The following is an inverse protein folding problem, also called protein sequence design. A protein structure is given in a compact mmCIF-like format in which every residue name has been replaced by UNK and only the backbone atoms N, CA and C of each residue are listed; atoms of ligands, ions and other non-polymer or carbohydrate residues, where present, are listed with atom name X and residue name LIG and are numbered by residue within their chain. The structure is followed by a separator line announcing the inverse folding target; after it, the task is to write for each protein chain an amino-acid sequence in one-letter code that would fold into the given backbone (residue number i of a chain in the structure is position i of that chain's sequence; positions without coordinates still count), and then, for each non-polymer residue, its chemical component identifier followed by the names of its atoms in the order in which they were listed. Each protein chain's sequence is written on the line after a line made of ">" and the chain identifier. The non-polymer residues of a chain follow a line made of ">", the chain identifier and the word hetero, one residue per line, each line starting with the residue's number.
data_IF_430502139718
#
_entry.id   IF_430502139718
#
_cell.length_a   1.000
_cell.length_b   1.000
_cell.length_c   1.000
_cell.angle_alpha   90.00
_cell.angle_beta   90.00
_cell.angle_gamma   90.00
#
_symmetry.space_group_name_H-M   'P 1'
#
loop_
_entity.id
_entity.type
_entity.pdbx_description
1 polymer ?
#
# COMPACT_ATOMS: atom_id res chain seq x y z
N UNK A 1 -10.29 -35.33 -14.34
CA UNK A 1 -10.47 -35.53 -13.15
C UNK A 1 -9.93 -34.66 -12.50
N UNK A 2 -10.39 -33.29 -12.04
CA UNK A 2 -9.69 -32.50 -11.48
C UNK A 2 -9.92 -32.43 -9.78
N UNK A 3 -8.83 -32.84 -9.43
CA UNK A 3 -8.73 -32.69 -7.90
C UNK A 3 -8.71 -31.14 -7.14
N UNK A 4 -10.09 -30.82 -6.87
CA UNK A 4 -9.85 -29.71 -5.73
C UNK A 4 -9.43 -30.12 -4.32
N UNK A 5 -8.10 -29.22 -4.07
CA UNK A 5 -7.50 -29.77 -3.07
C UNK A 5 -7.82 -28.66 -2.16
N UNK A 6 -8.84 -29.45 -1.14
CA UNK A 6 -9.72 -29.16 -0.33
C UNK A 6 -8.79 -28.44 0.88
N UNK A 7 -8.35 -27.00 0.86
CA UNK A 7 -7.90 -26.06 1.25
C UNK A 7 -8.54 -26.26 3.09
N UNK A 8 -7.79 -26.71 3.72
CA UNK A 8 -8.08 -26.48 5.29
C UNK A 8 -7.99 -25.58 5.77
N UNK A 9 -8.51 -24.74 6.23
CA UNK A 9 -8.06 -23.22 6.68
C UNK A 9 -6.78 -23.65 8.17
N UNK A 10 -5.30 -23.13 7.68
CA UNK A 10 -4.75 -23.16 8.97
C UNK A 10 -4.75 -22.72 10.07
N UNK A 11 -4.80 -22.90 11.21
CA UNK A 11 -4.68 -22.91 12.36
C UNK A 11 -3.65 -22.01 13.00
N UNK A 12 -3.55 -21.21 13.10
CA UNK A 12 -2.12 -20.03 14.10
C UNK A 12 -1.80 -21.32 14.44
N UNK A 13 -0.52 -21.26 14.69
CA UNK A 13 0.36 -22.50 15.58
C UNK A 13 0.04 -21.57 17.29
N UNK A 14 -0.10 -22.60 17.88
CA UNK A 14 -0.91 -22.21 19.60
C UNK A 14 0.41 -20.87 20.21
N UNK A 15 1.90 -20.81 19.56
CA UNK A 15 2.60 -20.34 19.55
C UNK A 15 2.74 -18.45 19.40
N UNK A 16 1.99 -18.51 17.85
CA UNK A 16 1.80 -17.21 17.32
C UNK A 16 0.40 -16.32 17.54
N UNK A 17 -0.63 -17.14 18.06
CA UNK A 17 -1.47 -16.46 19.10
C UNK A 17 -0.77 -16.41 20.22
N UNK A 18 -0.66 -16.68 20.84
CA UNK A 18 0.10 -16.36 22.57
C UNK A 18 1.12 -15.09 22.15
N UNK A 19 2.03 -15.03 21.52
CA UNK A 19 3.04 -13.97 21.09
C UNK A 19 2.02 -12.98 20.64
N UNK A 20 1.27 -12.89 19.91
CA UNK A 20 0.48 -11.83 19.46
C UNK A 20 -0.69 -11.11 20.84
N UNK A 21 -1.15 -12.26 21.55
CA UNK A 21 -2.15 -11.53 22.86
C UNK A 21 -1.07 -11.05 23.80
N UNK A 22 0.11 -11.21 24.06
CA UNK A 22 1.31 -10.78 24.74
C UNK A 22 2.00 -9.46 24.17
N UNK A 23 1.95 -9.45 22.52
CA UNK A 23 2.54 -8.08 22.32
C UNK A 23 1.24 -7.12 22.58
N UNK A 24 -0.48 -7.85 22.40
CA UNK A 24 -1.44 -6.49 22.34
C UNK A 24 -1.09 -6.18 23.99
N UNK A 25 -1.20 -7.10 25.02
CA UNK A 25 -1.33 -6.82 26.51
C UNK A 25 0.12 -6.09 27.06
N UNK A 26 1.20 -5.96 26.65
CA UNK A 26 2.22 -5.14 26.84
C UNK A 26 1.56 -3.86 25.81
N UNK A 27 1.81 -3.63 24.84
CA UNK A 27 1.41 -2.32 24.17
C UNK A 27 0.28 -1.88 25.27
N UNK A 28 -0.95 -1.97 25.61
CA UNK A 28 -1.54 -1.28 26.29
C UNK A 28 -1.36 -0.57 27.41
N UNK A 29 -0.47 -1.67 28.40
CA UNK A 29 0.52 -1.03 29.19
C UNK A 29 0.98 -0.05 28.87
N UNK A 30 2.07 -0.09 28.14
CA UNK A 30 3.08 0.95 27.68
C UNK A 30 2.25 2.07 26.75
N UNK A 31 1.21 1.83 26.56
CA UNK A 31 0.63 3.02 25.78
C UNK A 31 0.82 3.75 27.02
N UNK A 32 -0.65 3.60 28.51
CA UNK A 32 -0.63 4.00 29.83
C UNK A 32 0.90 4.78 30.37
N UNK A 33 1.61 4.09 30.35
CA UNK A 33 2.83 4.49 31.20
C UNK A 33 3.92 5.29 30.79
N UNK A 34 4.07 4.73 29.58
CA UNK A 34 5.43 5.34 28.92
C UNK A 34 4.87 6.69 28.10
N UNK A 35 5.58 7.66 28.55
CA UNK A 35 5.11 8.91 28.30
C UNK A 35 5.47 9.10 27.06
N UNK A 36 6.87 8.81 26.47
CA UNK A 36 8.00 9.13 25.39
C UNK A 36 7.21 8.23 24.05
N UNK A 37 6.47 8.87 23.51
CA UNK A 37 6.01 8.09 21.93
C UNK A 37 6.98 7.50 20.72
N UNK A 38 8.01 8.34 21.14
CA UNK A 38 9.06 7.57 19.99
C UNK A 38 9.90 6.74 21.29
N UNK A 39 9.84 6.37 22.02
CA UNK A 39 10.50 4.92 22.76
C UNK A 39 9.12 4.05 22.83
N UNK A 40 7.59 4.10 22.99
CA UNK A 40 6.86 3.31 22.52
C UNK A 40 6.67 2.89 21.08
N UNK A 41 7.08 3.84 19.71
CA UNK A 41 7.08 3.59 18.72
C UNK A 41 8.16 2.63 18.39
N UNK A 42 9.52 2.81 18.71
CA UNK A 42 10.75 2.37 18.33
C UNK A 42 10.63 0.58 18.83
N UNK A 43 9.94 0.53 20.58
CA UNK A 43 9.63 -0.55 20.94
C UNK A 43 8.08 -1.55 19.96
N UNK A 44 7.23 -0.66 19.67
CA UNK A 44 6.08 -1.40 18.41
C UNK A 44 6.56 -1.77 17.73
N UNK A 45 7.55 -1.09 16.89
CA UNK A 45 8.18 -1.53 15.42
C UNK A 45 9.11 -2.82 15.80
N UNK A 46 9.90 -3.04 16.49
CA UNK A 46 10.70 -4.08 16.77
C UNK A 46 10.09 -5.20 17.03
N UNK A 47 8.65 -5.26 17.91
CA UNK A 47 8.09 -6.25 18.01
C UNK A 47 6.88 -6.65 17.07
N UNK A 48 6.51 -5.79 15.75
CA UNK A 48 5.87 -6.29 14.97
C UNK A 48 6.93 -6.84 13.87
N UNK A 49 8.47 -6.63 13.64
CA UNK A 49 8.87 -7.51 13.20
C UNK A 49 9.39 -8.73 13.68
N UNK A 50 9.10 -8.99 14.96
CA UNK A 50 9.16 -10.49 15.72
C UNK A 50 8.30 -11.22 15.43
N UNK A 51 6.78 -10.41 15.04
CA UNK A 51 5.46 -11.04 15.48
C UNK A 51 5.40 -11.40 13.21
N UNK A 52 5.85 -10.93 12.76
CA UNK A 52 6.33 -11.49 11.06
C UNK A 52 5.33 -10.47 10.04
N UNK A 53 5.56 -10.97 8.72
CA UNK A 53 5.30 -10.44 7.66
C UNK A 53 3.83 -9.09 7.56
N UNK A 54 2.96 -10.33 8.33
CA UNK A 54 1.45 -9.17 8.74
C UNK A 54 1.42 -8.20 9.31
N UNK A 55 2.06 -8.13 10.68
CA UNK A 55 2.20 -7.52 11.79
C UNK A 55 3.26 -6.71 10.96
N UNK A 56 4.23 -6.56 10.08
CA UNK A 56 5.09 -5.55 9.57
C UNK A 56 3.98 -4.75 8.56
N UNK A 57 3.02 -5.38 8.07
CA UNK A 57 2.41 -4.32 6.95
C UNK A 57 1.27 -3.85 7.63
N UNK A 58 0.45 -4.10 8.57
CA UNK A 58 -0.33 -3.73 9.37
C UNK A 58 0.59 -2.20 10.51
N UNK A 59 2.23 -2.33 10.67
CA UNK A 59 2.47 -1.27 11.23
C UNK A 59 3.26 -0.30 9.99
N UNK A 60 3.33 -0.68 8.62
CA UNK A 60 3.67 0.28 7.59
C UNK A 60 2.38 1.09 7.38
N UNK A 61 0.91 0.17 7.40
CA UNK A 61 0.00 0.66 7.52
C UNK A 61 -0.35 2.21 8.73
N UNK A 62 -0.33 1.36 9.81
CA UNK A 62 -0.15 2.46 10.83
C UNK A 62 0.80 3.83 10.88
N UNK A 63 2.05 3.49 10.07
CA UNK A 63 2.60 4.98 9.80
C UNK A 63 2.37 5.92 8.76
N UNK A 64 1.69 5.85 8.04
CA UNK A 64 0.71 6.61 6.89
C UNK A 64 -0.22 7.48 8.32
N UNK A 65 -0.89 6.44 9.23
CA UNK A 65 -2.08 7.31 9.67
C UNK A 65 -1.82 8.53 11.14
N UNK A 66 -1.68 9.24 10.57
CA UNK A 66 -0.68 10.79 11.30
C UNK A 66 -2.57 11.39 12.10
N UNK A 67 -3.34 10.84 11.60
CA UNK A 67 -5.03 11.22 11.85
C UNK A 67 -4.84 10.40 13.22
N UNK A 68 -4.54 9.06 13.43
CA UNK A 68 -5.00 8.59 14.96
C UNK A 68 -3.63 8.60 15.70
N UNK A 69 -2.36 8.77 15.39
CA UNK A 69 -0.74 8.05 16.27
C UNK A 69 -0.40 9.40 16.23
N UNK A 70 0.22 9.59 16.79
CA UNK A 70 1.39 10.65 17.37
C UNK A 70 2.20 10.77 16.58
N UNK A 71 3.00 11.96 15.57
CA UNK A 71 3.98 12.12 15.11
C UNK A 71 5.42 11.03 15.07
N UNK A 72 5.51 11.44 16.37
CA UNK A 72 7.07 10.93 17.23
C UNK A 72 6.88 8.94 16.74
N UNK A 73 6.16 8.55 17.24
CA UNK A 73 5.18 7.58 16.76
C UNK A 73 4.82 6.68 15.85
N UNK A 74 4.67 7.40 15.01
CA UNK A 74 4.88 6.90 13.27
C UNK A 74 5.76 7.35 12.85
N UNK A 75 6.75 7.90 12.71
CA UNK A 75 7.85 8.31 12.52
C UNK A 75 8.94 6.62 12.62
N UNK A 76 8.83 6.50 13.75
CA UNK A 76 9.43 4.87 14.30
C UNK A 76 9.06 3.96 13.49
N UNK A 77 7.33 3.66 12.99
CA UNK A 77 7.41 2.79 12.17
C UNK A 77 7.65 2.86 10.93
N UNK A 78 8.07 4.00 10.36
CA UNK A 78 8.27 4.18 8.66
C UNK A 78 9.42 3.06 8.23
N UNK A 79 10.53 3.20 9.00
CA UNK A 79 11.42 1.71 8.76
C UNK A 79 11.12 0.29 8.60
N UNK A 80 9.64 0.48 8.94
CA UNK A 80 8.90 -1.24 8.71
C UNK A 80 9.25 -0.90 6.85
N UNK A 81 9.06 -0.20 6.30
CA UNK A 81 8.78 -0.29 4.94
C UNK A 81 9.89 -0.97 4.08
N UNK A 82 11.24 -0.83 4.40
CA UNK A 82 12.35 -1.46 3.95
C UNK A 82 13.32 -2.62 4.39
N UNK A 83 12.82 -3.81 5.59
CA UNK A 83 13.33 -4.57 5.86
C UNK A 83 12.58 -5.99 6.20
N UNK A 84 12.24 -6.68 5.03
CA UNK A 84 11.92 -8.12 5.40
C UNK A 84 12.80 -8.86 4.72
N UNK A 85 13.06 -9.83 5.83
CA UNK A 85 14.51 -10.87 5.17
C UNK A 85 13.73 -11.63 3.81
N UNK A 86 14.51 -12.34 3.05
CA UNK A 86 14.18 -12.87 1.73
C UNK A 86 13.25 -14.31 2.08
N UNK A 87 12.78 -14.39 1.30
CA UNK A 87 12.68 -16.45 1.24
C UNK A 87 13.48 -16.94 0.39
N UNK A 88 13.92 -18.21 0.76
CA UNK A 88 15.32 -18.96 0.22
C UNK A 88 14.53 -19.23 -0.81
N UNK A 89 15.87 -19.57 -2.04
CA UNK A 89 15.46 -19.74 -3.54
C UNK A 89 14.70 -21.16 -3.77
N UNK A 90 15.23 -21.95 -2.85
CA UNK A 90 14.50 -23.36 -2.29
C UNK A 90 12.50 -23.35 -2.98
N UNK A 91 12.12 -22.08 -1.61
CA UNK A 91 11.03 -21.85 -1.68
C UNK A 91 10.31 -21.34 -3.12
N UNK A 92 11.40 -20.21 -3.60
CA UNK A 92 10.88 -19.88 -4.91
C UNK A 92 10.97 -20.56 -6.21
N UNK A 93 12.08 -21.41 -6.40
CA UNK A 93 11.56 -22.45 -7.30
C UNK A 93 10.63 -23.67 -7.22
N UNK A 94 9.89 -23.52 -6.26
CA UNK A 94 8.73 -24.26 -6.25
C UNK A 94 7.37 -23.60 -6.81
N UNK A 95 7.48 -22.24 -6.94
CA UNK A 95 6.45 -20.73 -6.75
C UNK A 95 6.81 -20.70 -8.28
N UNK A 96 7.76 -20.70 -8.92
CA UNK A 96 8.46 -19.96 -10.33
C UNK A 96 8.61 -21.03 -11.41
N UNK A 97 7.93 -20.69 -12.45
CA UNK A 97 8.05 -21.86 -13.59
C UNK A 97 9.29 -21.39 -14.06
N UNK A 98 10.42 -22.03 -13.90
CA UNK A 98 11.47 -21.40 -14.36
C UNK A 98 12.15 -22.14 -15.71
N UNK A 99 11.14 -22.55 -16.10
CA UNK A 99 11.18 -23.42 -17.70
C UNK A 99 10.92 -21.43 -18.72
N UNK A 100 10.39 -20.96 -18.02
CA UNK A 100 10.10 -19.54 -19.26
C UNK A 100 11.37 -18.45 -19.66
N UNK A 101 12.21 -18.71 -18.39
CA UNK A 101 13.42 -18.26 -18.37
C UNK A 101 15.09 -18.65 -19.09
N UNK A 102 15.30 -17.87 -19.59
CA UNK A 102 16.65 -18.45 -19.74
C UNK A 102 17.98 -17.73 -18.44
N UNK A 103 17.48 -17.15 -18.30
CA UNK A 103 18.37 -16.40 -16.72
C UNK A 103 17.26 -15.80 -16.03
N UNK A 104 17.46 -16.60 -14.33
CA UNK A 104 16.73 -16.15 -13.40
C UNK A 104 18.05 -15.97 -11.99
N UNK A 105 17.73 -14.53 -11.73
CA UNK A 105 19.07 -14.12 -10.28
C UNK A 105 18.25 -14.87 -9.08
N UNK A 106 19.32 -15.56 -8.79
CA UNK A 106 18.51 -16.30 -7.01
C UNK A 106 18.16 -15.93 -5.73
N UNK A 107 19.04 -14.31 -6.08
CA UNK A 107 18.74 -13.45 -4.83
C UNK A 107 18.10 -12.08 -5.60
N UNK A 108 17.10 -12.14 -4.61
CA UNK A 108 16.14 -11.06 -5.01
C UNK A 108 16.79 -9.87 -4.77
N UNK A 109 16.48 -8.49 -5.88
CA UNK A 109 16.87 -7.70 -5.62
C UNK A 109 15.68 -6.77 -4.68
N UNK A 110 14.77 -7.11 -4.55
CA UNK A 110 13.66 -6.35 -3.49
C UNK A 110 13.23 -7.19 -2.79
N UNK A 111 12.99 -7.27 -1.28
CA UNK A 111 12.10 -8.01 -0.34
C UNK A 111 11.14 -6.94 0.15
N UNK A 112 10.22 -7.23 0.34
CA UNK A 112 8.95 -7.47 0.47
C UNK A 112 8.03 -8.17 1.79
N UNK A 113 6.96 -7.76 2.68
CA UNK A 113 6.19 -8.20 3.50
C UNK A 113 5.38 -9.39 2.99
N UNK A 114 4.50 -9.42 1.80
CA UNK A 114 3.87 -10.29 1.41
C UNK A 114 5.05 -11.01 -0.31
N UNK A 115 5.63 -10.51 -0.66
CA UNK A 115 6.78 -11.11 -1.49
C UNK A 115 7.92 -10.62 -2.15
N UNK A 116 8.55 -10.62 -2.88
CA UNK A 116 9.91 -10.45 -3.25
C UNK A 116 10.11 -10.49 -4.83
N UNK A 117 11.39 -9.53 -5.04
CA UNK A 117 11.10 -9.64 -6.54
C UNK A 117 12.44 -9.55 -6.93
N UNK A 118 12.63 -10.57 -8.28
CA UNK A 118 14.12 -11.03 -9.02
C UNK A 118 14.28 -10.76 -10.54
N UNK A 119 14.98 -10.48 -10.86
CA UNK A 119 15.95 -9.73 -12.22
C UNK A 119 15.73 -11.76 -13.08
N UNK A 120 15.23 -11.33 -13.88
CA UNK A 120 14.96 -12.73 -14.85
C UNK A 120 15.52 -12.28 -16.78
N UNK A 121 15.53 -13.08 -17.58
CA UNK A 121 15.54 -12.75 -18.77
C UNK A 121 14.42 -13.80 -19.37
N UNK A 122 13.49 -13.53 -20.00
CA UNK A 122 12.73 -14.71 -20.99
C UNK A 122 13.43 -14.95 -22.33
N UNK A 123 12.99 -16.10 -22.27
CA UNK A 123 13.39 -16.84 -23.48
C UNK A 123 13.76 -16.78 -24.57
N UNK A 124 12.98 -15.54 -25.27
CA UNK A 124 12.71 -14.54 -26.36
C UNK A 124 13.32 -13.01 -26.03
N UNK A 125 14.58 -13.27 -24.96
CA UNK A 125 15.64 -12.52 -24.70
C UNK A 125 15.30 -10.76 -24.07
N UNK A 126 14.11 -10.77 -23.64
CA UNK A 126 13.60 -10.02 -22.84
C UNK A 126 13.83 -9.72 -21.51
N UNK A 127 14.35 -8.73 -20.43
CA UNK A 127 14.21 -8.60 -19.49
C UNK A 127 13.22 -8.23 -18.85
N UNK A 128 13.23 -9.14 -17.89
CA UNK A 128 12.19 -8.73 -16.88
C UNK A 128 12.32 -8.41 -14.92
N UNK A 129 11.55 -8.44 -14.67
CA UNK A 129 11.12 -8.74 -13.02
C UNK A 129 9.98 -9.77 -12.84
N UNK A 130 10.25 -10.77 -12.20
CA UNK A 130 9.22 -11.49 -11.47
C UNK A 130 9.09 -11.00 -9.86
N UNK A 131 7.63 -10.58 -9.31
CA UNK A 131 7.61 -10.29 -8.47
C UNK A 131 6.64 -11.90 -8.26
N UNK A 132 7.35 -12.23 -6.64
CA UNK A 132 6.72 -14.02 -6.21
C UNK A 132 6.71 -13.61 -4.94
N UNK A 133 5.07 -14.19 -4.60
CA UNK A 133 4.70 -14.11 -3.81
C UNK A 133 5.08 -15.11 -2.32
N UNK A 134 5.12 -14.60 -1.29
CA UNK A 134 5.39 -15.68 0.06
C UNK A 134 4.35 -16.44 -0.05
N UNK A 135 4.86 -18.22 0.01
CA UNK A 135 4.01 -18.96 -0.09
C UNK A 135 2.96 -19.23 1.71
N UNK A 136 1.63 -19.73 1.02
CA UNK A 136 1.18 -19.38 2.32
C UNK A 136 0.35 -17.55 2.75
N UNK A 137 1.11 -16.76 2.51
CA UNK A 137 0.84 -16.17 2.92
C UNK A 137 -0.56 -14.95 3.24
N UNK A 138 -1.39 -15.37 2.29
CA UNK A 138 -2.94 -14.89 2.19
C UNK A 138 -3.55 -15.56 3.60
N UNK A 139 -3.00 -16.60 4.01
CA UNK A 139 -3.76 -17.78 4.74
C UNK A 139 -2.83 -17.53 6.53
N UNK A 140 -1.97 -17.23 6.55
CA UNK A 140 -1.46 -16.02 7.75
C UNK A 140 -1.55 -15.18 7.84
N UNK A 141 -2.08 -14.58 6.58
CA UNK A 141 -2.11 -13.00 6.96
C UNK A 141 -3.96 -12.91 7.58
N UNK A 142 -4.84 -14.11 6.91
CA UNK A 142 -6.20 -14.14 7.35
C UNK A 142 -6.15 -14.66 9.02
N UNK A 143 -5.31 -15.31 9.21
CA UNK A 143 -5.33 -16.14 10.18
C UNK A 143 -4.77 -14.92 11.67
N UNK A 144 -3.78 -14.44 11.32
CA UNK A 144 -3.22 -13.12 12.22
C UNK A 144 -4.34 -11.95 12.11
N UNK A 145 -4.58 -11.78 11.21
CA UNK A 145 -5.78 -10.30 11.37
C UNK A 145 -7.15 -11.23 12.00
N UNK A 146 -7.27 -12.25 11.93
CA UNK A 146 -8.81 -12.91 13.06
C UNK A 146 -8.38 -12.65 14.02
N UNK A 147 -6.98 -12.69 15.08
CA UNK A 147 -6.62 -13.15 15.64
C UNK A 147 -6.51 -11.41 16.70
N UNK A 148 -6.15 -10.52 15.84
CA UNK A 148 -6.10 -9.12 15.90
C UNK A 148 -7.46 -8.74 16.41
N UNK A 149 -8.57 -8.94 15.20
CA UNK A 149 -10.21 -8.84 15.28
C UNK A 149 -10.49 -9.25 17.29
N UNK A 150 -9.79 -10.36 17.19
CA UNK A 150 -10.05 -10.88 18.35
C UNK A 150 -9.96 -10.13 19.48
N UNK A 151 -8.97 -9.98 19.39
CA UNK A 151 -8.15 -8.78 21.07
C UNK A 151 -8.61 -7.94 20.83
N UNK A 152 -8.70 -6.78 19.91
CA UNK A 152 -9.71 -5.65 20.10
C UNK A 152 -10.56 -5.63 20.55
N UNK A 153 -11.67 -6.81 20.11
CA UNK A 153 -13.32 -6.95 20.61
C UNK A 153 -12.96 -7.57 22.24
N UNK A 154 -12.14 -8.38 22.43
CA UNK A 154 -11.84 -8.64 23.98
C UNK A 154 -11.25 -7.48 24.94
N UNK A 155 -10.25 -6.46 24.53
CA UNK A 155 -10.45 -5.04 24.85
C UNK A 155 -11.45 -4.32 25.01
N UNK A 156 -12.64 -3.87 23.95
CA UNK A 156 -13.76 -3.24 24.21
C UNK A 156 -14.42 -4.07 25.41
N UNK A 157 -14.55 -5.22 25.30
CA UNK A 157 -15.20 -5.97 26.37
C UNK A 157 -14.77 -5.34 27.91
N UNK A 158 -13.65 -5.33 27.72
CA UNK A 158 -12.59 -5.00 29.44
C UNK A 158 -12.99 -4.00 29.50
N UNK A 159 -13.34 -2.78 29.09
CA UNK A 159 -13.49 -1.22 28.84
C UNK A 159 -12.07 -0.85 28.62
N UNK A 160 -11.50 -1.12 27.94
CA UNK A 160 -10.29 0.08 27.12
C UNK A 160 -10.53 0.80 26.09
N UNK A 161 -10.64 1.62 26.36
CA UNK A 161 -10.93 2.69 24.98
C UNK A 161 -9.68 2.00 23.56
N UNK A 162 -10.55 1.72 23.06
CA UNK A 162 -9.50 1.37 21.15
C UNK A 162 -9.42 2.35 20.81
N UNK A 163 -10.69 3.33 20.65
CA UNK A 163 -11.37 4.84 20.18
C UNK A 163 -12.44 4.95 18.73
N UNK A 164 -13.66 5.56 19.11
CA UNK A 164 -14.64 5.47 18.27
C UNK A 164 -14.99 4.55 16.90
N UNK A 165 -13.63 4.54 16.43
CA UNK A 165 -13.79 3.91 14.85
C UNK A 165 -12.73 2.77 14.95
N UNK A 166 -12.32 2.11 15.90
CA UNK A 166 -10.67 1.02 15.94
C UNK A 166 -11.69 -0.20 15.34
N UNK A 167 -12.80 -0.56 15.54
CA UNK A 167 -13.02 -1.56 14.76
C UNK A 167 -13.47 -0.95 13.19
N UNK A 168 -13.85 -0.18 12.88
CA UNK A 168 -13.57 -0.04 11.28
C UNK A 168 -12.83 0.25 10.68
N UNK A 169 -11.82 1.50 11.41
CA UNK A 169 -9.98 1.38 10.58
C UNK A 169 -9.45 -0.42 10.68
N UNK A 170 -9.36 -1.05 11.39
CA UNK A 170 -8.88 -2.09 11.93
C UNK A 170 -9.61 -3.17 10.36
N UNK A 171 -10.88 -2.97 10.28
CA UNK A 171 -11.64 -3.74 9.21
C UNK A 171 -11.23 -3.45 7.79
N UNK A 172 -11.33 -1.66 7.59
CA UNK A 172 -10.52 -1.82 6.29
C UNK A 172 -9.32 -1.60 5.97
N UNK A 173 -8.10 -1.52 7.08
CA UNK A 173 -6.77 -2.05 6.80
C UNK A 173 -6.75 -3.21 6.92
N UNK A 174 -7.53 -4.12 7.32
CA UNK A 174 -7.10 -5.59 7.40
C UNK A 174 -7.87 -6.11 5.67
N UNK A 175 -8.79 -5.26 5.03
CA UNK A 175 -9.76 -5.50 3.69
C UNK A 175 -8.16 -5.20 2.64
N UNK A 176 -7.57 -4.26 2.80
CA UNK A 176 -6.38 -3.57 2.39
C UNK A 176 -5.52 -4.64 2.23
N UNK A 177 -4.97 -5.22 3.61
CA UNK A 177 -4.04 -5.79 3.95
C UNK A 177 -3.91 -7.40 3.03
N UNK A 178 -5.33 -8.05 2.91
CA UNK A 178 -5.74 -8.81 2.06
C UNK A 178 -5.63 -8.99 1.18
N UNK A 179 -6.35 -7.58 0.31
CA UNK A 179 -6.09 -7.46 -1.12
C UNK A 179 -4.68 -7.42 -2.07
N UNK A 180 -3.69 -7.10 -1.23
CA UNK A 180 -2.10 -6.36 -1.70
C UNK A 180 -2.02 -8.12 -2.12
N UNK A 181 -2.52 -9.43 -1.68
CA UNK A 181 -1.91 -10.57 -1.64
C UNK A 181 -2.64 -11.11 -3.50
N UNK A 182 -3.66 -10.30 -3.87
CA UNK A 182 -4.30 -10.44 -4.73
C UNK A 182 -3.46 -10.29 -6.13
N UNK A 183 -2.93 -10.81 -6.68
CA UNK A 183 -2.12 -10.91 -8.08
C UNK A 183 -2.93 -10.45 -9.48
N UNK A 184 -3.80 -11.45 -9.02
CA UNK A 184 -4.76 -11.07 -10.20
C UNK A 184 -5.51 -10.24 -10.76
N UNK A 185 -5.75 -9.37 -9.47
CA UNK A 185 -6.00 -8.17 -9.60
C UNK A 185 -5.03 -6.86 -9.68
N UNK A 186 -4.10 -7.50 -9.58
CA UNK A 186 -2.66 -6.31 -9.39
C UNK A 186 -2.41 -6.32 -10.91
N UNK A 187 -2.61 -7.77 -11.62
CA UNK A 187 -2.42 -7.88 -13.25
C UNK A 187 -2.94 -7.07 -14.25
N UNK A 188 -4.06 -7.26 -13.09
CA UNK A 188 -5.40 -6.26 -13.95
C UNK A 188 -5.66 -4.93 -13.64
N UNK A 189 -4.79 -4.65 -13.00
CA UNK A 189 -4.51 -3.29 -12.63
C UNK A 189 -3.40 -2.33 -13.46
N UNK A 190 -2.67 -3.41 -13.23
CA UNK A 190 -1.76 -3.04 -14.40
C UNK A 190 -1.95 -2.75 -15.65
N UNK A 191 -2.20 -3.55 -16.23
CA UNK A 191 -3.02 -3.59 -17.65
C UNK A 191 -3.67 -2.24 -17.85
N UNK A 192 -4.70 -2.70 -17.24
CA UNK A 192 -5.79 -1.28 -17.61
C UNK A 192 -4.74 -0.07 -17.09
N UNK A 193 -4.29 0.10 -16.32
CA UNK A 193 -3.65 1.30 -15.80
C UNK A 193 -2.56 1.71 -17.05
N UNK A 194 -2.01 0.85 -17.66
CA UNK A 194 -1.23 0.94 -18.73
C UNK A 194 -1.84 1.81 -20.07
N UNK A 195 -2.89 1.01 -19.98
CA UNK A 195 -4.00 1.19 -21.30
C UNK A 195 -4.20 2.82 -21.17
N UNK A 196 -4.72 3.20 -19.78
CA UNK A 196 -5.18 4.77 -19.39
C UNK A 196 -4.54 5.55 -19.78
N UNK A 197 -2.80 5.13 -19.61
CA UNK A 197 -1.63 5.99 -19.43
C UNK A 197 -0.46 6.02 -20.34
N UNK A 198 -1.61 5.24 -21.84
CA UNK A 198 -0.32 5.18 -23.02
C UNK A 198 -0.07 6.65 -24.10
N UNK A 199 -1.02 7.26 -23.85
CA UNK A 199 -1.18 8.68 -24.37
C UNK A 199 -0.32 9.74 -23.83
N UNK A 200 0.18 9.70 -22.08
CA UNK A 200 0.73 10.58 -21.38
C UNK A 200 2.25 9.96 -21.56
N UNK A 201 2.72 10.84 -22.08
CA UNK A 201 4.09 11.16 -23.10
C UNK A 201 5.42 10.89 -21.63
N UNK A 202 5.17 11.43 -21.05
CA UNK A 202 6.28 11.58 -19.73
C UNK A 202 5.89 10.37 -18.81
N UNK A 203 5.24 9.56 -18.76
CA UNK A 203 4.67 8.32 -18.12
C UNK A 203 5.10 7.33 -18.84
N UNK A 204 5.72 5.92 -17.89
CA UNK A 204 5.94 4.53 -18.36
C UNK A 204 5.29 4.28 -17.14
N UNK A 205 4.99 2.84 -17.79
CA UNK A 205 3.78 1.96 -17.16
C UNK A 205 5.01 0.26 -17.77
N UNK A 206 5.32 -0.02 -16.83
CA UNK A 206 6.15 -1.93 -17.67
C UNK A 206 5.01 -2.84 -17.98
N UNK A 207 5.00 -3.41 -19.00
CA UNK A 207 4.43 -4.32 -19.70
C UNK A 207 4.50 -5.71 -18.73
N UNK A 208 2.97 -6.02 -18.67
CA UNK A 208 3.01 -7.37 -18.09
C UNK A 208 2.60 -7.91 -19.14
N UNK A 209 3.83 -9.65 -18.45
CA UNK A 209 3.03 -10.75 -19.76
C UNK A 209 1.98 -11.64 -18.89
N UNK A 210 0.93 -11.44 -19.26
CA UNK A 210 0.55 -12.03 -18.80
C UNK A 210 0.48 -13.77 -19.02
N UNK A 211 0.82 -14.14 -20.10
CA UNK A 211 1.41 -15.53 -19.91
C UNK A 211 2.19 -16.29 -19.42
N UNK A 212 2.66 -15.50 -18.54
CA UNK A 212 3.72 -16.22 -17.36
C UNK A 212 3.38 -15.49 -16.05
N UNK A 213 2.44 -15.12 -15.92
CA UNK A 213 2.02 -14.80 -14.63
C UNK A 213 0.94 -15.95 -14.04
N UNK A 214 1.41 -15.98 -13.06
CA UNK A 214 0.03 -16.90 -11.91
C UNK A 214 -0.50 -16.42 -10.71
N UNK A 215 -1.05 -16.96 -10.11
CA UNK A 215 -1.82 -16.64 -8.97
C UNK A 215 -0.85 -15.87 -7.89
N UNK A 216 0.80 -16.76 -8.03
CA UNK A 216 1.86 -16.26 -6.97
C UNK A 216 2.71 -15.47 -7.46
N UNK A 217 2.23 -15.52 -8.84
CA UNK A 217 3.71 -15.14 -9.72
C UNK A 217 3.41 -13.87 -10.80
N UNK A 218 4.34 -12.55 -10.98
CA UNK A 218 3.72 -11.53 -11.85
C UNK A 218 5.33 -11.33 -12.44
N UNK A 219 4.86 -11.63 -13.93
CA UNK A 219 6.12 -11.02 -14.96
C UNK A 219 6.12 -9.65 -15.28
N UNK A 220 6.64 -9.29 -15.24
CA UNK A 220 6.49 -7.74 -16.11
C UNK A 220 7.92 -7.03 -16.51
N UNK A 221 7.75 -6.25 -17.43
CA UNK A 221 9.21 -5.57 -17.77
C UNK A 221 10.39 -5.08 -17.09
N UNK A 222 11.16 -4.79 -17.08
CA UNK A 222 12.32 -4.15 -15.99
C UNK A 222 12.04 -3.18 -16.97
N UNK A 223 12.09 -2.04 -16.01
CA UNK A 223 12.53 -0.73 -16.76
C UNK A 223 13.73 -0.10 -15.61
N UNK A 224 14.47 0.00 -16.48
CA UNK A 224 15.57 0.77 -15.82
C UNK A 224 15.38 2.14 -14.84
N UNK A 225 15.30 2.02 -13.80
CA UNK A 225 15.19 4.10 -13.21
C UNK A 225 15.52 4.01 -12.08
N UNK A 226 16.02 4.82 -11.01
CA UNK A 226 16.24 5.27 -10.03
C UNK A 226 15.06 5.44 -8.79
N UNK A 227 15.11 5.70 -7.93
CA UNK A 227 13.75 6.00 -7.06
C UNK A 227 13.60 7.40 -6.88
N UNK A 228 12.88 7.98 -6.99
CA UNK A 228 12.24 9.89 -6.99
C UNK A 228 13.20 10.04 -5.55
N UNK A 229 13.18 9.30 -4.82
CA UNK A 229 13.94 9.94 -3.31
C UNK A 229 15.63 9.70 -3.51
N UNK A 230 15.80 8.53 -4.22
CA UNK A 230 17.35 8.47 -4.27
C UNK A 230 18.18 8.95 -5.94
N UNK A 231 17.72 10.11 -6.56
CA UNK A 231 18.05 10.78 -7.61
C UNK A 231 18.96 11.86 -6.94
N UNK A 232 19.96 11.44 -7.68
CA UNK A 232 21.19 11.94 -7.32
C UNK A 232 21.98 13.36 -8.56
N UNK A 233 21.61 12.99 -9.80
CA UNK A 233 22.31 13.54 -11.19
C UNK A 233 21.67 15.36 -10.52
N UNK A 234 22.69 16.20 -10.73
CA UNK A 234 22.53 17.29 -10.34
C UNK A 234 21.35 17.89 -11.44
N UNK A 235 21.60 17.71 -12.56
CA UNK A 235 20.68 18.02 -14.09
C UNK A 235 19.30 17.85 -14.21
N UNK A 236 18.74 17.23 -13.61
CA UNK A 236 17.43 16.11 -13.28
C UNK A 236 16.42 17.55 -12.69
N UNK A 237 15.69 17.99 -13.63
CA UNK A 237 14.85 19.04 -12.74
C UNK A 237 13.71 18.33 -12.07
N UNK A 238 13.81 18.64 -10.79
CA UNK A 238 12.85 18.16 -9.84
C UNK A 238 11.77 18.92 -9.88
N UNK A 239 11.50 20.14 -10.20
CA UNK A 239 10.56 20.60 -10.23
C UNK A 239 9.29 20.39 -11.32
N UNK A 240 9.94 20.11 -12.89
CA UNK A 240 9.28 18.92 -13.85
C UNK A 240 9.10 17.91 -13.06
N UNK A 241 9.48 16.89 -12.66
CA UNK A 241 9.42 15.99 -12.02
C UNK A 241 7.67 16.09 -11.52
N UNK A 242 7.91 16.85 -10.30
CA UNK A 242 6.92 17.11 -9.17
C UNK A 242 5.91 17.90 -10.36
N UNK A 243 6.00 18.53 -11.38
CA UNK A 243 4.69 18.85 -12.40
C UNK A 243 4.35 17.79 -12.97
N UNK A 244 4.64 17.42 -13.55
CA UNK A 244 4.45 15.70 -14.51
C UNK A 244 4.16 14.43 -13.53
N UNK A 245 4.09 14.52 -12.25
CA UNK A 245 3.42 13.84 -10.91
C UNK A 245 2.20 14.06 -11.00
N UNK A 246 2.07 15.61 -10.59
CA UNK A 246 0.90 16.40 -9.99
C UNK A 246 0.28 15.99 -11.69
N UNK A 247 0.49 16.28 -12.69
CA UNK A 247 -0.65 16.00 -14.18
C UNK A 247 -0.79 14.64 -14.00
N UNK A 248 0.40 13.57 -13.74
CA UNK A 248 -0.19 12.40 -14.15
C UNK A 248 -1.25 11.78 -12.74
N UNK A 249 -1.36 12.20 -11.82
CA UNK A 249 -2.40 12.15 -10.78
C UNK A 249 -4.08 12.88 -11.37
N UNK A 250 -3.64 13.85 -11.23
CA UNK A 250 -4.99 14.58 -12.77
C UNK A 250 -5.34 14.22 -13.28
N UNK A 251 -4.89 13.65 -14.58
CA UNK A 251 -4.88 12.62 -15.63
C UNK A 251 -5.97 11.36 -14.97
N UNK A 252 -5.09 10.49 -13.85
CA UNK A 252 -5.67 9.33 -13.53
C UNK A 252 -7.19 9.87 -12.63
N UNK A 253 -7.27 11.03 -11.73
CA UNK A 253 -8.41 11.22 -11.22
C UNK A 253 -9.83 11.46 -12.17
N UNK A 254 -9.46 12.81 -12.33
CA UNK A 254 -10.66 13.76 -13.46
C UNK A 254 -10.42 13.28 -14.69
N UNK A 255 -9.86 12.66 -15.80
CA UNK A 255 -9.87 12.07 -16.75
C UNK A 255 -10.19 10.57 -17.31
N UNK A 256 -9.29 9.52 -16.44
CA UNK A 256 -9.96 8.33 -16.22
C UNK A 256 -10.65 7.79 -15.38
N UNK A 257 -10.46 8.62 -13.62
CA UNK A 257 -11.62 7.79 -13.10
C UNK A 257 -11.10 6.71 -12.14
N UNK A 258 -9.95 6.08 -12.60
CA UNK A 258 -8.85 5.30 -12.16
C UNK A 258 -7.44 5.63 -11.85
N UNK A 259 -6.94 6.16 -10.21
CA UNK A 259 -5.80 6.29 -10.03
C UNK A 259 -5.33 5.14 -9.39
N UNK A 260 -3.56 5.34 -9.20
CA UNK A 260 -2.61 4.49 -7.75
C UNK A 260 -3.27 5.32 -7.05
N UNK A 261 -3.26 4.61 -5.64
CA UNK A 261 -3.53 5.60 -4.13
C UNK A 261 -2.85 5.03 -3.66
N UNK A 262 -1.68 4.42 -3.95
CA UNK A 262 -0.31 4.26 -3.27
C UNK A 262 0.82 5.37 -3.44
N UNK A 263 1.36 6.54 -3.60
CA UNK A 263 1.93 7.15 -4.40
C UNK A 263 3.40 7.18 -3.13
N UNK A 264 3.62 5.39 -2.51
CA UNK A 264 4.69 5.92 -1.97
C UNK A 264 5.73 5.95 -2.88
N UNK A 265 7.02 6.83 -2.91
CA UNK A 265 8.83 6.64 -3.15
C UNK A 265 9.29 5.51 -3.56
N UNK A 266 8.48 4.72 -2.91
CA UNK A 266 9.37 3.08 -3.30
C UNK A 266 8.40 2.50 -4.27
N UNK A 267 7.36 2.89 -5.11
CA UNK A 267 6.12 2.53 -5.62
C UNK A 267 6.80 3.55 -7.30
N UNK A 268 7.42 4.51 -7.01
CA UNK A 268 8.02 5.35 -8.65
C UNK A 268 8.94 5.73 -8.69
N UNK A 269 9.62 5.82 -9.89
CA UNK A 269 11.25 5.71 -10.43
C UNK A 269 11.01 7.06 -11.78
N UNK A 270 12.34 7.19 -11.53
CA UNK A 270 12.42 8.09 -12.86
C UNK A 270 13.98 7.22 -13.77
N UNK A 271 13.31 7.35 -14.97
CA UNK A 271 14.42 6.34 -15.76
C UNK A 271 15.38 7.27 -16.58
N UNK A 272 16.13 6.74 -17.16
CA UNK A 272 17.23 7.68 -17.68
C UNK A 272 16.63 8.46 -19.01
N UNK A 273 15.44 7.83 -19.36
CA UNK A 273 14.81 8.59 -20.59
C UNK A 273 13.56 9.47 -20.14
N UNK A 274 13.77 9.88 -19.11
CA UNK A 274 12.80 11.19 -18.11
C UNK A 274 11.95 10.58 -18.37
N UNK A 275 11.24 9.83 -17.99
CA UNK A 275 9.87 9.41 -17.60
C UNK A 275 9.83 9.08 -16.35
N UNK A 276 8.24 9.17 -15.42
CA UNK A 276 8.06 8.43 -14.27
C UNK A 276 7.14 6.96 -14.59
N UNK A 277 8.46 6.17 -13.70
CA UNK A 277 7.80 5.01 -13.54
C UNK A 277 6.70 4.37 -12.92
N UNK A 278 5.89 3.84 -12.74
CA UNK A 278 4.84 3.36 -11.99
C UNK A 278 5.19 1.96 -11.52
N UNK A 279 5.69 1.59 -10.89
CA UNK A 279 5.96 -0.27 -10.54
C UNK A 279 4.80 -0.82 -10.06
N UNK A 280 4.10 -0.54 -8.76
CA UNK A 280 3.22 -1.18 -8.31
C UNK A 280 1.85 -1.20 -8.44
N UNK A 281 0.87 -1.88 -8.42
CA UNK A 281 -0.43 -1.77 -8.82
C UNK A 281 -1.54 -2.63 -7.88
N UNK A 282 -1.02 -3.18 -7.05
CA UNK A 282 -1.72 -3.19 -6.00
C UNK A 282 -2.80 -2.64 -5.38
N UNK A 283 -2.95 -1.56 -5.50
CA UNK A 283 -3.83 -0.61 -4.59
C UNK A 283 -4.28 0.70 -5.50
N UNK A 284 -5.21 0.19 -6.39
CA UNK A 284 -5.44 1.20 -7.29
C UNK A 284 -7.56 1.28 -6.91
N UNK A 285 -7.92 2.66 -7.01
CA UNK A 285 -9.08 3.11 -6.55
C UNK A 285 -9.67 3.46 -7.95
N UNK A 286 -10.93 2.82 -8.54
CA UNK A 286 -11.89 2.75 -9.21
C UNK A 286 -12.91 4.12 -8.86
N UNK A 287 -12.96 5.39 -9.40
CA UNK A 287 -13.76 5.98 -9.03
C UNK A 287 -15.31 6.13 -9.72
N UNK A 288 -16.37 6.39 -9.01
CA UNK A 288 -17.23 6.22 -9.63
C UNK A 288 -17.85 7.38 -10.62
N UNK A 289 -18.68 7.90 -12.09
CA UNK A 289 -18.33 9.12 -12.22
C UNK A 289 -19.11 10.03 -11.71
N UNK A 290 -19.53 10.21 -10.29
CA UNK A 290 -20.35 10.96 -9.41
C UNK A 290 -19.12 11.24 -8.70
N UNK A 291 -18.15 11.05 -7.96
CA UNK A 291 -17.05 11.20 -7.20
C UNK A 291 -16.07 11.60 -8.27
N UNK A 292 -15.56 11.52 -9.79
CA UNK A 292 -15.16 12.02 -10.37
C UNK A 292 -15.48 13.58 -10.77
N UNK A 293 -16.94 13.68 -10.89
CA UNK A 293 -17.78 14.91 -11.24
C UNK A 293 -17.50 15.91 -10.15
N UNK A 294 -18.03 15.19 -9.25
CA UNK A 294 -17.47 16.06 -7.49
C UNK A 294 -16.53 16.61 -7.56
N UNK A 295 -15.03 15.64 -7.72
CA UNK A 295 -13.72 16.09 -7.80
C UNK A 295 -13.47 17.33 -8.64
N UNK A 296 -13.92 17.06 -9.94
CA UNK A 296 -13.89 18.69 -11.16
C UNK A 296 -14.35 19.72 -10.52
N UNK A 297 -15.77 19.53 -9.48
CA UNK A 297 -16.36 20.71 -9.27
C UNK A 297 -15.14 21.47 -8.38
N UNK A 298 -14.90 20.46 -7.07
CA UNK A 298 -13.93 20.86 -6.00
C UNK A 298 -12.67 21.78 -6.69
N UNK A 299 -12.42 21.41 -7.94
CA UNK A 299 -11.01 21.99 -8.36
C UNK A 299 -11.75 23.18 -8.56
N UNK A 300 -12.66 22.74 -9.79
CA UNK A 300 -12.97 24.54 -9.51
C UNK A 300 -13.54 25.56 -8.60
N UNK A 301 -14.09 24.88 -7.73
CA UNK A 301 -14.00 26.17 -6.28
C UNK A 301 -12.79 26.37 -6.00
N UNK A 302 -11.68 25.65 -5.87
CA UNK A 302 -10.65 25.87 -5.36
C UNK A 302 -10.21 26.60 -5.92
N UNK A 303 -9.85 26.87 -7.15
CA UNK A 303 -9.30 27.35 -8.02
C UNK A 303 -10.04 28.68 -8.32
N UNK A 304 -11.15 29.66 -8.14
CA UNK A 304 -12.04 30.64 -8.13
C UNK A 304 -12.29 30.73 -6.56
N UNK A 305 -11.45 30.03 -5.65
CA UNK A 305 -11.75 30.61 -4.42
C UNK A 305 -13.30 30.54 -3.80
N UNK A 306 -13.60 30.11 -4.35
CA UNK A 306 -15.22 29.77 -3.57
C UNK A 306 -15.24 29.16 -2.60
N UNK A 307 -14.74 29.25 -1.34
CA UNK A 307 -14.75 28.62 -0.17
C UNK A 307 -16.39 28.06 0.76
N UNK A 308 -17.53 28.76 0.21
CA UNK A 308 -18.58 28.23 0.21
C UNK A 308 -18.98 26.58 -0.75
N UNK A 309 -18.70 26.51 -2.29
CA UNK A 309 -18.64 25.92 -2.97
C UNK A 309 -17.84 24.36 -2.43
N UNK A 310 -16.77 24.83 -1.93
CA UNK A 310 -15.72 23.54 -1.18
C UNK A 310 -16.94 23.13 -0.82
N UNK A 311 -17.05 23.87 0.39
CA UNK A 311 -17.73 22.91 2.01
C UNK A 311 -18.86 22.28 1.42
N UNK A 312 -19.82 22.50 0.25
CA UNK A 312 -21.05 21.55 -0.23
C UNK A 312 -20.45 20.50 -1.01
N UNK A 313 -19.58 20.98 -1.40
CA UNK A 313 -19.39 19.51 -2.43
C UNK A 313 -18.74 18.66 -1.95
N UNK A 314 -17.51 18.84 -0.31
CA UNK A 314 -17.20 18.08 0.66
C UNK A 314 -18.09 17.32 1.47
N UNK A 315 -19.48 18.46 1.86
CA UNK A 315 -20.57 17.29 2.29
C UNK A 315 -21.35 16.64 1.55
N UNK A 316 -21.55 16.64 0.14
CA UNK A 316 -22.44 16.14 -0.85
C UNK A 316 -21.77 14.56 -1.09
N UNK A 317 -20.27 14.75 -1.16
CA UNK A 317 -19.84 13.67 -1.38
C UNK A 317 -18.91 12.69 -0.12
N UNK A 318 -19.74 12.81 1.59
CA UNK A 318 -19.99 12.37 2.44
C UNK A 318 -18.09 12.74 3.15
N UNK A 319 -17.69 13.72 2.81
CA UNK A 319 -16.43 13.93 3.31
C UNK A 319 -16.40 14.55 4.73
N UNK A 320 -17.27 15.84 5.22
CA UNK A 320 -17.47 16.06 5.93
C UNK A 320 -19.24 16.12 6.77
N UNK A 321 -19.45 15.68 7.38
CA UNK A 321 -20.54 15.52 8.58
C UNK A 321 -21.11 16.77 8.93
N UNK A 322 -22.28 17.10 8.26
CA UNK A 322 -22.79 18.73 9.26
C UNK A 322 -23.42 18.02 10.02
N UNK A 323 -22.82 18.21 11.33
CA UNK A 323 -23.31 18.03 12.68
C UNK A 323 -24.23 19.82 12.77
N UNK A 324 -25.68 19.91 12.87
CA UNK A 324 -26.49 21.09 13.11
C UNK A 324 -25.70 21.78 14.16
N UNK A 325 -24.91 22.32 14.41
CA UNK A 325 -24.07 23.22 16.12
C UNK A 325 -23.48 24.12 14.88
N UNK A 326 -23.95 25.52 14.89
CA UNK A 326 -23.27 26.33 14.92
C UNK A 326 -22.01 26.74 13.76
N UNK A 327 -22.13 26.57 12.51
CA UNK A 327 -20.94 27.35 12.16
C UNK A 327 -20.86 28.75 11.53
N UNK A 328 -21.08 29.89 13.05
CA UNK A 328 -20.81 30.93 12.69
C UNK A 328 -19.20 31.09 12.13
N UNK A 329 -18.97 30.90 10.89
CA UNK A 329 -17.39 31.68 10.25
C UNK A 329 -17.23 32.82 11.02
N UNK A 330 -15.92 32.91 11.34
CA UNK A 330 -15.56 34.19 12.28
C UNK A 330 -15.16 34.75 10.75
N UNK A 331 -15.54 36.13 11.35
CA UNK A 331 -15.34 37.21 9.61
C UNK A 331 -14.33 37.57 9.87
N UNK A 332 -13.31 37.09 8.68
CA UNK A 332 -11.94 37.34 8.70
C UNK A 332 -11.93 39.40 8.40
N UNK A 333 -11.43 40.06 9.52
CA UNK A 333 -12.12 41.03 8.84
C UNK A 333 -10.05 41.13 7.55
N UNK A 334 -10.64 42.21 7.10
CA UNK A 334 -9.65 42.26 6.20
C UNK A 334 -8.87 44.17 6.83
N UNK A 335 -7.29 43.66 7.04
CA UNK A 335 -6.66 44.64 6.86
C UNK A 335 -6.01 44.88 6.03
#
# INVERSE_FOLDING_TARGET
>A
MLCVATHRPLKPPPSQKMKTWKFAAKFVWKNNFVKDKAELGSWTRDQLLELGPTFVKLGQIASTRADLYPPEFTKQLESLQDNVPPVAYDVVQDVVNLEYFVEFEPIPFKSASIGQVHRAKLKNGKDVIVKVKRPNIYETMKVDTDNVREIVRFLEKVGVDTGNSSEFVLNESIEYLLGESDYQQEIENAVRFRKNMKDVKWVKVPKVYKDFCTDDTIVMEYVESEKLTELTDPNVNRKKICEALINSYVIQTMDKGFFHADPHPGNLGFSSKGKLVFYDFGLIVDLSEELRDGFKQLFGCIIDKDTKGIVQILVNLGVITVSYTHLTLPTIYSV
#
